data_IF_559189782781
#
_entry.id   IF_559189782781
#
_cell.length_a   1.000
_cell.length_b   1.000
_cell.length_c   1.000
_cell.angle_alpha   90.00
_cell.angle_beta   90.00
_cell.angle_gamma   90.00
#
_symmetry.space_group_name_H-M   'P 1'
#
loop_
_entity.id
_entity.type
_entity.pdbx_description
1 polymer ?
#
# COMPACT_ATOMS: atom_id res chain seq x y z
N UNK A 1 10.95 -0.05 -27.76
CA UNK A 1 11.02 -1.14 -26.12
C UNK A 1 11.28 0.02 -25.13
N UNK A 2 11.47 1.32 -25.46
CA UNK A 2 11.36 2.49 -23.95
C UNK A 2 10.17 2.51 -23.58
N UNK A 3 9.04 2.89 -24.97
CA UNK A 3 7.85 3.47 -24.73
C UNK A 3 6.87 2.38 -23.67
N UNK A 4 6.81 1.45 -24.26
CA UNK A 4 5.98 0.15 -23.75
C UNK A 4 6.94 -0.03 -21.53
N UNK A 5 7.96 0.34 -21.82
CA UNK A 5 8.37 0.07 -20.24
C UNK A 5 8.30 1.44 -19.55
N UNK A 6 8.18 3.08 -20.41
CA UNK A 6 6.96 3.72 -19.71
C UNK A 6 6.04 3.61 -19.05
N UNK A 7 5.37 2.90 -19.87
CA UNK A 7 3.88 2.54 -19.44
C UNK A 7 3.53 1.82 -18.47
N UNK A 8 4.59 0.39 -18.44
CA UNK A 8 4.32 -0.25 -17.25
C UNK A 8 5.16 0.98 -15.89
N UNK A 9 6.31 1.55 -15.70
CA UNK A 9 6.28 2.56 -14.59
C UNK A 9 5.35 3.37 -14.79
N UNK A 10 4.34 3.82 -15.17
CA UNK A 10 3.18 4.90 -15.12
C UNK A 10 2.23 4.12 -14.40
N UNK A 11 1.95 2.64 -14.85
CA UNK A 11 1.12 1.45 -13.95
C UNK A 11 1.45 1.65 -12.80
N UNK A 12 2.85 0.97 -12.74
CA UNK A 12 3.76 1.01 -11.55
C UNK A 12 3.07 2.28 -10.43
N UNK A 13 3.91 3.27 -10.73
CA UNK A 13 3.74 4.51 -9.77
C UNK A 13 2.22 5.07 -9.18
N UNK A 14 1.18 4.50 -10.53
CA UNK A 14 -0.24 5.13 -10.19
C UNK A 14 -0.67 4.11 -9.37
N UNK A 15 -0.35 2.82 -9.21
CA UNK A 15 -0.72 1.56 -8.14
C UNK A 15 -0.38 1.87 -6.49
N UNK A 16 0.79 2.74 -6.57
CA UNK A 16 1.77 3.19 -5.36
C UNK A 16 0.97 4.19 -4.50
N UNK A 17 0.34 5.39 -5.62
CA UNK A 17 0.05 6.54 -5.11
C UNK A 17 -1.20 6.16 -4.37
N UNK A 18 -1.89 5.19 -5.46
CA UNK A 18 -3.32 4.71 -4.38
C UNK A 18 -3.46 4.12 -3.33
N UNK A 19 -2.00 3.45 -2.79
CA UNK A 19 -1.53 2.53 -1.79
C UNK A 19 -1.28 3.86 -0.92
N UNK A 20 -0.39 4.48 -0.87
CA UNK A 20 -0.66 5.41 -0.04
C UNK A 20 -1.30 6.18 -0.04
N UNK A 21 -2.36 6.36 -0.58
CA UNK A 21 -3.85 7.80 -0.25
C UNK A 21 -4.75 6.68 0.39
N UNK A 22 -4.62 5.82 0.34
CA UNK A 22 -5.92 4.63 1.15
C UNK A 22 -5.34 4.20 2.26
N UNK A 23 -4.02 4.25 2.43
CA UNK A 23 -3.12 3.89 4.25
C UNK A 23 -3.19 5.57 4.82
N UNK A 24 -4.37 5.67 5.70
CA UNK A 24 -4.26 6.96 6.86
C UNK A 24 -3.06 6.95 7.68
N UNK A 25 -1.69 6.28 7.45
CA UNK A 25 -0.65 6.40 8.42
C UNK A 25 0.72 6.06 8.12
N UNK A 26 1.67 6.89 8.79
CA UNK A 26 2.62 6.63 8.53
C UNK A 26 3.45 5.52 9.10
N UNK A 27 3.31 4.42 8.74
CA UNK A 27 4.13 2.95 9.46
C UNK A 27 5.35 2.63 8.83
N UNK A 28 6.49 3.78 8.06
CA UNK A 28 8.08 3.48 7.75
C UNK A 28 8.13 5.31 7.74
N UNK A 29 8.21 5.52 9.00
CA UNK A 29 8.74 6.82 8.62
C UNK A 29 10.15 6.37 8.04
N UNK A 30 10.87 7.43 7.58
CA UNK A 30 12.36 7.25 6.53
C UNK A 30 12.23 7.11 5.18
N UNK A 31 11.13 6.05 4.80
CA UNK A 31 10.85 5.75 3.87
C UNK A 31 10.07 7.08 2.81
N UNK A 32 8.95 7.13 3.76
CA UNK A 32 7.68 8.08 3.34
C UNK A 32 7.28 8.85 4.40
N UNK A 33 6.58 9.92 4.59
CA UNK A 33 5.47 10.47 5.79
C UNK A 33 4.51 11.17 4.87
N UNK A 34 3.64 10.83 5.68
CA UNK A 34 1.89 10.93 5.49
C UNK A 34 1.70 12.47 6.31
N UNK A 35 1.91 13.95 5.80
CA UNK A 35 1.76 15.09 6.26
C UNK A 35 0.75 15.10 6.71
N UNK A 36 -0.52 14.48 6.69
CA UNK A 36 -1.88 14.67 7.08
C UNK A 36 -2.40 13.13 8.30
N UNK A 37 -1.58 12.54 8.43
CA UNK A 37 -1.29 11.08 8.66
C UNK A 37 0.26 11.00 9.66
N UNK A 38 0.66 11.42 10.26
CA UNK A 38 1.58 11.29 10.54
C UNK A 38 2.50 10.15 11.61
N UNK A 39 1.68 9.95 12.08
CA UNK A 39 1.38 8.55 13.40
C UNK A 39 1.24 7.07 12.87
N UNK A 40 1.87 6.26 13.64
CA UNK A 40 1.86 5.14 13.35
C UNK A 40 0.51 4.65 14.04
N UNK A 41 -0.66 3.64 13.50
CA UNK A 41 -1.89 3.57 14.02
C UNK A 41 -2.02 2.06 14.16
N UNK A 42 -1.65 1.17 15.13
CA UNK A 42 -1.88 0.12 14.88
C UNK A 42 -3.37 -0.41 15.48
N UNK A 43 -3.85 0.18 15.84
CA UNK A 43 -5.47 -0.39 15.95
C UNK A 43 -6.50 -0.21 14.86
N UNK A 44 -6.22 0.40 13.69
CA UNK A 44 -6.48 0.66 12.72
C UNK A 44 -5.91 -0.14 11.39
N UNK A 45 -4.74 -0.21 11.38
CA UNK A 45 -3.78 -0.29 10.00
C UNK A 45 -2.49 -0.96 10.63
N UNK A 46 -2.78 -1.96 11.59
CA UNK A 46 -1.70 -2.93 11.78
C UNK A 46 -2.44 -4.96 10.57
N UNK A 47 -2.30 -4.24 9.49
CA UNK A 47 -3.41 -5.02 8.38
C UNK A 47 -2.50 -4.90 6.83
N UNK A 48 -2.42 -5.77 5.97
CA UNK A 48 -2.04 -5.46 4.42
C UNK A 48 -3.52 -4.71 3.91
N UNK A 49 -2.57 -3.83 3.31
CA UNK A 49 -3.06 -2.98 2.04
C UNK A 49 -3.44 -3.86 0.82
N UNK A 50 -4.32 -4.02 0.19
CA UNK A 50 -4.43 -4.92 -1.20
C UNK A 50 -4.43 -4.15 -1.87
N UNK A 51 -5.01 -4.36 -3.52
CA UNK A 51 -5.76 -3.63 -4.59
C UNK A 51 -6.29 -4.42 -5.41
N UNK A 52 -7.53 -4.63 -6.26
CA UNK A 52 -7.43 -5.15 -7.48
C UNK A 52 -7.67 -3.91 -8.40
N UNK A 53 -6.98 -3.85 -9.56
CA UNK A 53 -7.51 -2.61 -10.69
C UNK A 53 -7.73 -3.53 -11.63
N UNK A 54 -9.15 -3.37 -12.10
CA UNK A 54 -10.29 -2.87 -13.47
C UNK A 54 -9.46 -2.95 -14.37
N UNK A 55 -9.55 -3.66 -15.32
CA UNK A 55 -8.70 -4.10 -16.59
C UNK A 55 -9.82 -2.87 -17.72
N UNK A 56 -10.99 -2.77 -17.61
CA UNK A 56 -11.70 -1.67 -18.51
C UNK A 56 -11.41 -0.32 -17.73
N UNK A 57 -12.53 -0.35 -16.94
CA UNK A 57 -12.84 1.06 -15.85
C UNK A 57 -10.90 2.18 -15.29
N UNK A 58 -10.22 0.64 -15.22
CA UNK A 58 -9.23 1.44 -14.21
C UNK A 58 -9.31 1.60 -13.34
N UNK A 59 -10.21 1.67 -12.66
CA UNK A 59 -10.33 2.09 -11.51
C UNK A 59 -10.08 0.80 -10.23
N UNK A 60 -9.41 1.02 -8.94
CA UNK A 60 -8.71 1.00 -8.13
C UNK A 60 -9.97 0.10 -7.02
N UNK A 61 -10.16 -0.88 -6.35
CA UNK A 61 -10.88 -1.45 -5.54
C UNK A 61 -9.90 -2.12 -4.25
N UNK A 62 -9.79 -1.14 -3.01
CA UNK A 62 -8.45 -1.21 -2.40
C UNK A 62 -9.37 -1.83 -1.04
N UNK A 63 -8.78 -2.72 -0.63
CA UNK A 63 -9.44 -3.31 0.16
C UNK A 63 -8.01 -3.36 1.78
N UNK A 64 -8.60 -3.70 2.86
CA UNK A 64 -7.97 -4.02 4.02
C UNK A 64 -7.60 -5.60 4.54
N UNK A 65 -6.69 -5.96 4.41
CA UNK A 65 -6.52 -7.82 4.69
C UNK A 65 -5.99 -7.74 5.76
N UNK A 66 -6.33 -9.18 6.73
CA UNK A 66 -5.98 -9.53 8.12
C UNK A 66 -4.52 -9.72 7.76
N UNK A 67 -3.39 -9.49 9.17
CA UNK A 67 -2.18 -9.72 9.27
C UNK A 67 -2.40 -10.96 10.43
N UNK A 68 -1.43 -12.04 9.55
CA UNK A 68 -1.32 -13.23 10.68
C UNK A 68 0.09 -13.18 10.97
N UNK A 69 0.56 -13.49 12.50
CA UNK A 69 1.75 -13.76 12.96
C UNK A 69 2.05 -15.32 12.80
N UNK A 70 2.40 -15.69 11.85
CA UNK A 70 2.76 -16.84 11.80
C UNK A 70 3.74 -17.56 12.97
N UNK A 71 5.00 -16.89 13.27
CA UNK A 71 5.75 -17.15 14.00
C UNK A 71 5.45 -16.66 15.38
N UNK A 72 5.73 -17.41 16.63
CA UNK A 72 5.07 -17.01 17.70
C UNK A 72 6.12 -16.38 18.51
N UNK A 73 5.66 -15.68 19.60
CA UNK A 73 7.32 -14.53 20.37
C UNK A 73 8.21 -15.53 20.84
N UNK A 74 7.80 -16.83 20.89
CA UNK A 74 8.87 -17.82 21.58
C UNK A 74 9.61 -18.18 20.72
N UNK A 75 9.78 -18.19 19.94
CA UNK A 75 11.26 -17.94 18.05
C UNK A 75 11.88 -16.58 18.14
N UNK A 76 11.22 -16.01 19.27
CA UNK A 76 12.34 -14.66 18.67
C UNK A 76 13.64 -14.48 19.72
#
# INVERSE_FOLDING_TARGET
MRAWELKHRHRTSECVVQHTLFREETRWPGYYYRGDKMKLDDKNWHVLTTSQRNRTTGEYKMEKQPLYHLVGDSEK
#
